data_IF_854741357221
#
_entry.id   IF_854741357221
#
_cell.length_a   1.000
_cell.length_b   1.000
_cell.length_c   1.000
_cell.angle_alpha   90.00
_cell.angle_beta   90.00
_cell.angle_gamma   90.00
#
_symmetry.space_group_name_H-M   'P 1'
#
loop_
_entity.id
_entity.type
_entity.pdbx_description
1 polymer ?
#
# COMPACT_ATOMS: atom_id res chain seq x y z
N UNK A 1 -7.76 -7.12 30.40
CA UNK A 1 -7.63 -8.55 29.81
C UNK A 1 -8.98 -8.83 28.94
N UNK A 2 -10.23 -8.84 29.09
CA UNK A 2 -11.63 -8.74 28.48
C UNK A 2 -11.68 -8.06 26.84
N UNK A 3 -11.23 -6.58 27.02
CA UNK A 3 -11.35 -5.44 26.28
C UNK A 3 -10.33 -6.26 24.73
N UNK A 4 -9.72 -6.61 25.28
CA UNK A 4 -7.99 -6.91 24.37
C UNK A 4 -8.74 -8.38 23.52
N UNK A 5 -9.03 -9.46 23.98
CA UNK A 5 -9.79 -10.27 23.04
C UNK A 5 -11.36 -10.27 22.76
N UNK A 6 -11.85 -9.63 22.89
CA UNK A 6 -13.03 -9.46 22.10
C UNK A 6 -12.88 -8.39 20.65
N UNK A 7 -11.55 -7.84 20.75
CA UNK A 7 -11.41 -7.11 19.85
C UNK A 7 -10.62 -8.18 18.63
N UNK A 8 -9.45 -9.35 19.02
CA UNK A 8 -9.17 -10.33 18.15
C UNK A 8 -10.35 -11.33 17.54
N UNK A 9 -11.17 -11.48 18.53
CA UNK A 9 -12.44 -12.16 18.32
C UNK A 9 -13.27 -11.83 16.96
N UNK A 10 -13.57 -10.24 17.03
CA UNK A 10 -14.08 -9.49 16.14
C UNK A 10 -13.80 -9.61 14.93
N UNK A 11 -12.30 -9.32 15.01
CA UNK A 11 -11.16 -9.07 13.97
C UNK A 11 -11.39 -10.71 12.86
N UNK A 12 -11.10 -11.42 13.55
CA UNK A 12 -11.26 -12.80 12.95
C UNK A 12 -12.16 -13.77 12.64
N UNK A 13 -13.37 -12.92 13.26
CA UNK A 13 -14.89 -13.48 12.88
C UNK A 13 -15.07 -12.69 11.49
N UNK A 14 -14.77 -11.36 11.59
CA UNK A 14 -15.13 -10.81 10.03
C UNK A 14 -14.46 -11.35 8.90
N UNK A 15 -13.13 -11.74 9.50
CA UNK A 15 -11.82 -11.94 8.42
C UNK A 15 -12.56 -13.83 7.98
N UNK A 16 -13.10 -14.26 8.27
CA UNK A 16 -13.44 -15.48 8.56
C UNK A 16 -15.18 -15.28 7.48
N UNK A 17 -16.02 -14.44 7.99
CA UNK A 17 -17.24 -13.94 7.35
C UNK A 17 -16.77 -13.61 5.29
N UNK A 18 -15.85 -12.71 5.82
CA UNK A 18 -15.31 -12.53 4.53
C UNK A 18 -14.51 -13.39 3.29
N UNK A 19 -14.46 -14.44 3.59
CA UNK A 19 -13.47 -15.58 3.23
C UNK A 19 -15.07 -16.66 3.15
N UNK A 20 -15.98 -16.87 3.91
CA UNK A 20 -17.08 -17.88 3.95
C UNK A 20 -18.47 -17.45 3.45
N UNK A 21 -18.31 -15.95 2.81
CA UNK A 21 -19.56 -15.62 1.56
C UNK A 21 -18.91 -15.58 0.48
N UNK A 22 -19.18 -16.84 -0.11
CA UNK A 22 -19.33 -17.07 -1.65
C UNK A 22 -19.78 -15.94 -2.45
N UNK A 23 -18.80 -14.96 -2.71
CA UNK A 23 -19.11 -13.66 -3.49
C UNK A 23 -19.14 -14.44 -5.12
N UNK A 24 -20.11 -14.43 -5.48
CA UNK A 24 -20.26 -15.03 -7.32
C UNK A 24 -19.78 -14.25 -7.89
N UNK A 25 -19.08 -14.47 -8.66
CA UNK A 25 -17.96 -13.59 -9.35
C UNK A 25 -19.44 -12.91 -10.18
N UNK A 26 -19.01 -11.59 -10.78
CA UNK A 26 -20.08 -10.65 -11.51
C UNK A 26 -20.03 -11.13 -12.57
N UNK A 27 -21.26 -12.06 -13.31
CA UNK A 27 -20.95 -12.25 -14.62
C UNK A 27 -20.74 -11.07 -15.52
N UNK A 28 -19.60 -10.92 -16.20
CA UNK A 28 -19.35 -10.03 -17.25
C UNK A 28 -19.77 -8.04 -16.99
N UNK A 29 -19.40 -7.77 -16.35
CA UNK A 29 -19.76 -6.41 -16.34
C UNK A 29 -18.33 -5.83 -16.89
N UNK A 30 -18.26 -5.94 -17.92
CA UNK A 30 -17.12 -5.25 -18.92
C UNK A 30 -17.95 -3.91 -18.77
N UNK A 31 -16.95 -3.07 -17.71
CA UNK A 31 -17.12 -1.30 -17.38
C UNK A 31 -17.01 -0.87 -19.07
N UNK A 32 -17.72 -0.04 -19.65
CA UNK A 32 -17.82 0.66 -20.90
C UNK A 32 -16.69 1.28 -21.33
N UNK A 33 -15.93 1.68 -20.20
CA UNK A 33 -14.66 2.71 -20.71
C UNK A 33 -13.11 2.38 -20.88
N UNK A 34 -13.01 1.27 -20.81
CA UNK A 34 -11.79 0.31 -21.24
C UNK A 34 -11.31 0.54 -22.60
N UNK A 35 -12.05 1.06 -23.58
CA UNK A 35 -12.25 0.61 -24.84
C UNK A 35 -11.08 0.93 -25.54
N UNK A 36 -10.97 2.35 -25.71
CA UNK A 36 -10.20 3.26 -26.64
C UNK A 36 -9.07 3.92 -26.02
N UNK A 37 -7.91 3.27 -26.15
CA UNK A 37 -6.26 4.09 -26.34
C UNK A 37 -5.23 3.64 -25.12
N UNK A 38 -5.87 2.49 -23.97
CA UNK A 38 -4.74 1.96 -23.16
C UNK A 38 -4.58 0.02 -23.36
N UNK A 39 -4.38 -0.16 -25.04
CA UNK A 39 -4.17 -2.05 -24.88
C UNK A 39 -3.19 -2.16 -24.96
N UNK A 40 -1.75 -1.52 -24.68
CA UNK A 40 -0.57 -1.94 -24.53
C UNK A 40 0.35 -1.18 -23.40
N UNK A 41 -0.59 -1.45 -22.17
CA UNK A 41 0.68 -1.30 -20.94
C UNK A 41 1.19 -2.40 -20.92
N UNK A 42 2.61 -1.74 -21.09
CA UNK A 42 3.68 -2.39 -20.85
C UNK A 42 3.95 -2.44 -19.46
N UNK A 43 4.84 -4.03 -18.51
CA UNK A 43 5.11 -4.07 -17.26
C UNK A 43 5.70 -2.83 -16.37
N UNK A 44 6.46 -1.91 -17.73
CA UNK A 44 7.08 -0.60 -17.24
C UNK A 44 6.45 0.69 -16.08
N UNK A 45 6.91 1.11 -15.18
CA UNK A 45 6.56 2.26 -14.37
C UNK A 45 5.81 3.30 -15.59
N UNK A 46 4.82 4.04 -15.69
CA UNK A 46 4.17 5.24 -16.75
C UNK A 46 4.83 6.54 -16.12
N UNK A 47 4.65 6.52 -14.98
CA UNK A 47 5.10 7.88 -14.45
C UNK A 47 6.53 7.26 -13.27
N UNK A 48 7.90 8.06 -13.32
CA UNK A 48 8.78 8.31 -12.58
C UNK A 48 9.17 9.46 -11.60
N UNK A 49 10.04 9.25 -10.33
CA UNK A 49 10.43 10.62 -10.17
C UNK A 49 11.87 10.25 -9.14
N UNK A 50 12.81 11.13 -9.19
CA UNK A 50 13.77 11.16 -8.06
C UNK A 50 13.10 12.07 -7.07
N UNK A 51 13.57 11.70 -5.77
CA UNK A 51 13.16 12.41 -4.85
C UNK A 51 14.54 13.43 -4.25
N UNK A 52 13.88 14.97 -4.50
CA UNK A 52 15.09 15.64 -4.53
C UNK A 52 16.21 15.83 -3.19
N UNK A 53 16.30 14.76 -2.46
CA UNK A 53 16.94 15.20 -1.28
C UNK A 53 17.53 14.23 -1.31
N UNK A 54 17.69 13.13 -1.83
CA UNK A 54 17.93 11.78 -1.70
C UNK A 54 18.17 10.94 -2.93
N UNK A 55 19.61 11.04 -3.56
CA UNK A 55 20.17 10.78 -4.42
C UNK A 55 19.94 9.38 -5.27
N UNK A 56 19.87 8.30 -4.26
CA UNK A 56 19.64 6.83 -4.40
C UNK A 56 18.36 6.83 -4.14
N UNK A 57 17.40 7.23 -4.36
CA UNK A 57 16.20 7.00 -4.33
C UNK A 57 15.41 7.65 -5.45
N UNK A 58 14.45 6.69 -5.91
CA UNK A 58 13.60 7.10 -7.32
C UNK A 58 12.14 6.28 -6.56
N UNK A 59 10.85 7.12 -7.74
CA UNK A 59 9.45 6.61 -7.11
C UNK A 59 9.26 5.96 -8.55
N UNK A 60 8.53 4.72 -8.30
CA UNK A 60 7.56 4.52 -9.71
C UNK A 60 6.26 4.38 -9.45
N UNK A 61 5.39 4.40 -10.46
CA UNK A 61 4.20 3.88 -10.02
C UNK A 61 3.53 3.40 -11.59
N UNK A 62 2.96 1.99 -11.61
CA UNK A 62 2.67 1.30 -12.35
C UNK A 62 1.33 0.95 -12.49
N UNK A 63 0.56 0.39 -13.57
CA UNK A 63 -0.64 0.29 -13.69
C UNK A 63 -1.28 -1.38 -13.45
N UNK A 64 -1.58 -2.11 -12.58
CA UNK A 64 -1.96 -3.35 -12.52
C UNK A 64 -2.69 -4.25 -13.57
N UNK A 65 -1.66 -4.83 -14.46
CA UNK A 65 -2.24 -5.03 -15.37
C UNK A 65 -2.27 -7.07 -15.28
N UNK A 66 -2.71 -7.87 -16.48
CA UNK A 66 -2.85 -9.61 -16.15
C UNK A 66 -0.93 -9.75 -16.20
N UNK A 67 -0.59 -8.57 -17.13
CA UNK A 67 1.02 -9.24 -16.97
C UNK A 67 2.06 -8.99 -16.53
N UNK A 68 1.20 -8.08 -15.22
CA UNK A 68 2.73 -7.52 -13.99
C UNK A 68 1.82 -8.47 -13.12
N UNK A 69 0.74 -8.57 -13.04
CA UNK A 69 -0.36 -9.24 -11.80
C UNK A 69 0.77 -10.19 -10.87
N UNK A 70 1.53 -11.22 -11.93
CA UNK A 70 2.20 -12.30 -10.97
C UNK A 70 3.15 -11.96 -10.33
N UNK A 71 3.76 -10.81 -11.02
CA UNK A 71 5.49 -10.36 -10.43
C UNK A 71 5.10 -9.60 -9.16
N UNK A 72 3.51 -9.03 -8.80
CA UNK A 72 3.40 -7.88 -7.94
C UNK A 72 3.03 -8.95 -6.79
N UNK A 73 1.95 -10.31 -7.52
CA UNK A 73 1.44 -11.60 -6.32
C UNK A 73 2.90 -11.94 -5.72
N UNK A 74 3.37 -12.55 -6.35
CA UNK A 74 5.16 -12.95 -5.97
C UNK A 74 6.11 -12.57 -4.78
N UNK A 75 5.97 -10.87 -5.36
CA UNK A 75 6.66 -10.02 -4.75
C UNK A 75 6.25 -9.64 -3.08
N UNK A 76 4.77 -10.06 -3.10
CA UNK A 76 3.73 -9.93 -1.91
C UNK A 76 4.08 -11.19 -0.86
N UNK A 77 4.01 -12.55 -2.04
CA UNK A 77 3.84 -13.60 -1.41
C UNK A 77 5.19 -14.10 -0.74
N UNK A 78 6.31 -14.16 -1.57
CA UNK A 78 7.74 -14.26 -0.73
C UNK A 78 8.22 -13.38 0.66
N UNK A 79 7.94 -12.18 0.56
CA UNK A 79 7.78 -11.33 2.03
C UNK A 79 8.16 -12.24 3.16
N UNK A 80 6.82 -13.72 2.83
CA UNK A 80 6.75 -14.28 4.58
C UNK A 80 7.63 -15.35 4.39
N UNK A 81 7.84 -16.11 2.93
CA UNK A 81 9.15 -16.76 2.78
C UNK A 81 10.43 -16.06 3.45
N UNK A 82 11.07 -15.01 2.96
CA UNK A 82 11.75 -14.00 3.34
C UNK A 82 12.02 -13.61 5.03
N UNK A 83 11.07 -13.53 5.22
CA UNK A 83 10.91 -13.19 7.19
C UNK A 83 11.15 -14.89 7.96
N UNK A 84 11.07 -15.93 7.02
CA UNK A 84 11.57 -16.91 8.19
C UNK A 84 12.45 -17.45 7.51
N UNK A 85 12.88 -17.46 6.47
CA UNK A 85 14.83 -17.44 5.95
C UNK A 85 15.33 -16.81 6.95
N UNK A 86 14.98 -15.35 7.07
CA UNK A 86 15.99 -14.44 8.08
C UNK A 86 15.85 -14.92 9.26
N UNK A 87 14.74 -15.61 9.92
CA UNK A 87 14.56 -15.57 11.65
C UNK A 87 14.99 -17.33 11.55
N UNK A 88 15.46 -18.20 10.70
CA UNK A 88 15.87 -19.18 10.46
C UNK A 88 17.72 -19.02 10.75
N UNK A 89 17.98 -18.09 9.52
CA UNK A 89 19.47 -17.86 9.67
C UNK A 89 20.08 -17.19 10.91
N UNK A 90 19.20 -16.05 11.70
CA UNK A 90 19.42 -15.81 12.81
C UNK A 90 19.98 -16.71 13.87
N UNK A 91 18.69 -18.26 13.86
CA UNK A 91 18.68 -18.65 15.38
C UNK A 91 19.73 -19.58 14.86
N UNK A 92 20.25 -20.01 13.50
CA UNK A 92 21.25 -21.01 13.48
C UNK A 92 22.74 -20.39 13.82
N UNK A 93 22.75 -19.69 13.14
CA UNK A 93 23.86 -18.36 13.54
C UNK A 93 24.43 -18.62 15.36
N UNK A 94 22.92 -18.04 15.94
CA UNK A 94 23.16 -18.14 17.37
C UNK A 94 23.11 -19.73 18.00
N UNK A 95 23.11 -21.03 17.40
CA UNK A 95 23.25 -22.09 17.44
C UNK A 95 24.82 -22.69 18.08
N UNK A 96 25.16 -21.96 16.68
CA UNK A 96 26.90 -22.18 16.25
C UNK A 96 27.71 -21.64 17.48
N UNK A 97 27.38 -20.37 17.43
CA UNK A 97 28.48 -19.50 18.23
C UNK A 97 28.30 -19.96 19.67
N UNK A 98 27.10 -20.64 20.32
CA UNK A 98 26.82 -20.76 21.81
C UNK A 98 26.95 -22.83 21.82
N UNK A 99 28.19 -22.94 22.50
CA UNK A 99 28.49 -24.43 23.39
C UNK A 99 27.06 -24.54 23.85
N UNK A 100 25.79 -25.04 23.55
CA UNK A 100 24.58 -25.99 23.91
C UNK A 100 24.30 -25.14 25.67
N UNK A 101 24.40 -24.45 26.64
CA UNK A 101 23.90 -24.26 27.66
C UNK A 101 23.73 -22.90 28.58
N UNK A 102 24.16 -21.90 27.96
CA UNK A 102 23.81 -20.69 28.33
C UNK A 102 22.30 -20.12 27.58
N UNK A 103 21.78 -19.54 28.66
CA UNK A 103 20.16 -18.60 27.94
C UNK A 103 20.87 -17.06 27.45
N UNK A 104 20.98 -17.38 25.77
CA UNK A 104 21.50 -16.09 25.43
C UNK A 104 21.03 -14.87 25.08
N UNK A 105 21.25 -13.50 25.86
CA UNK A 105 20.80 -12.68 25.33
C UNK A 105 20.97 -11.99 23.73
N UNK A 106 19.43 -12.18 22.63
CA UNK A 106 19.96 -11.55 21.64
C UNK A 106 20.16 -10.05 21.42
N UNK A 107 21.20 -9.67 20.67
CA UNK A 107 21.28 -8.05 20.58
C UNK A 107 20.26 -7.13 20.53
N UNK A 108 19.88 -6.18 21.34
CA UNK A 108 18.97 -5.57 21.10
C UNK A 108 18.27 -4.99 20.15
N UNK A 109 18.96 -4.95 18.99
CA UNK A 109 19.12 -4.28 18.14
C UNK A 109 18.33 -5.24 17.08
N UNK A 110 19.17 -6.56 16.46
CA UNK A 110 18.17 -7.59 16.12
C UNK A 110 17.40 -7.98 16.64
N UNK A 111 16.53 -7.88 17.79
CA UNK A 111 15.55 -8.27 18.56
C UNK A 111 14.78 -6.94 18.35
N UNK A 112 14.98 -5.78 17.63
CA UNK A 112 13.99 -4.83 16.94
C UNK A 112 14.25 -5.03 15.49
N UNK A 113 14.93 -5.60 14.79
CA UNK A 113 14.91 -5.79 13.68
C UNK A 113 13.81 -7.02 13.60
N UNK A 114 14.08 -7.88 14.35
CA UNK A 114 13.55 -9.14 13.69
C UNK A 114 11.79 -9.18 14.19
N UNK A 115 11.49 -8.57 15.72
CA UNK A 115 10.30 -7.66 15.81
C UNK A 115 9.38 -7.32 14.71
N UNK A 116 10.18 -6.26 13.91
CA UNK A 116 9.84 -5.31 13.16
C UNK A 116 9.34 -5.94 11.89
N UNK A 117 10.26 -7.13 11.12
CA UNK A 117 9.76 -7.85 10.15
C UNK A 117 8.87 -8.94 10.55
N UNK A 118 9.04 -9.46 11.67
CA UNK A 118 7.82 -10.35 11.95
C UNK A 118 6.66 -10.29 11.47
N UNK A 119 6.42 -10.88 9.87
CA UNK A 119 4.78 -11.10 9.78
C UNK A 119 4.09 -12.19 10.27
N UNK A 120 4.48 -12.84 11.02
CA UNK A 120 3.51 -14.10 12.38
C UNK A 120 3.02 -13.45 13.17
N UNK A 121 3.18 -12.26 13.70
CA UNK A 121 2.79 -12.09 15.27
C UNK A 121 2.51 -10.18 15.07
N UNK A 122 1.40 -9.90 14.97
CA UNK A 122 0.77 -8.42 14.87
C UNK A 122 1.17 -7.57 16.19
N UNK A 123 2.43 -6.88 16.25
CA UNK A 123 2.90 -6.01 17.07
C UNK A 123 2.62 -4.25 15.88
N UNK A 124 2.04 -3.65 16.95
CA UNK A 124 1.26 -2.50 16.35
C UNK A 124 2.23 -1.65 14.80
N UNK A 125 3.60 -2.32 14.76
CA UNK A 125 4.62 -1.47 13.97
C UNK A 125 4.83 -2.65 12.88
N UNK A 126 4.54 -3.37 12.84
CA UNK A 126 4.63 -5.04 11.52
C UNK A 126 4.67 -4.27 10.37
N UNK A 127 5.40 -5.09 9.40
CA UNK A 127 5.38 -5.26 7.99
C UNK A 127 4.01 -5.67 7.53
N UNK A 128 3.35 -6.42 8.22
CA UNK A 128 2.28 -7.82 8.64
C UNK A 128 0.96 -6.44 7.82
N UNK A 129 0.35 -5.73 8.54
CA UNK A 129 -0.67 -5.23 8.48
C UNK A 129 -0.81 -4.60 7.22
N UNK A 130 -0.06 -3.71 6.79
CA UNK A 130 0.37 -3.38 5.36
C UNK A 130 0.48 -4.35 4.36
N UNK A 131 1.32 -5.25 4.25
CA UNK A 131 1.30 -6.24 3.39
C UNK A 131 0.34 -7.08 3.17
N UNK A 132 -0.76 -7.13 4.81
CA UNK A 132 -1.95 -7.81 4.36
C UNK A 132 -2.94 -7.21 3.68
N UNK A 133 -3.00 -5.81 3.44
CA UNK A 133 -4.12 -4.73 2.65
C UNK A 133 -3.55 -4.89 1.74
N UNK A 134 -2.33 -4.98 1.26
CA UNK A 134 -1.60 -5.07 -0.26
C UNK A 134 -1.74 -6.48 -0.96
N UNK A 135 -1.63 -7.03 -0.20
CA UNK A 135 -2.25 -8.63 -0.87
C UNK A 135 -4.08 -8.30 -0.82
N UNK A 136 -4.58 -7.81 -0.13
CA UNK A 136 -5.59 -7.95 -0.16
C UNK A 136 -6.42 -7.25 -1.86
N UNK A 137 -5.99 -5.99 -2.02
CA UNK A 137 -5.97 -4.72 -3.30
C UNK A 137 -5.40 -5.92 -4.47
N UNK A 138 -4.27 -6.16 -4.23
CA UNK A 138 -4.17 -7.68 -5.50
C UNK A 138 -5.42 -8.79 -6.04
N UNK A 139 -5.86 -9.01 -4.36
CA UNK A 139 -7.09 -10.61 -4.83
C UNK A 139 -8.16 -9.46 -5.55
N UNK A 140 -8.74 -7.93 -4.85
CA UNK A 140 -9.83 -7.41 -5.50
C UNK A 140 -9.23 -6.72 -6.81
N UNK A 141 -7.94 -7.07 -7.43
CA UNK A 141 -7.98 -6.52 -8.53
C UNK A 141 -8.53 -8.32 -9.50
N UNK A 142 -7.70 -8.96 -9.08
CA UNK A 142 -7.99 -10.38 -9.52
C UNK A 142 -9.02 -10.68 -9.65
N UNK A 143 -10.22 -10.33 -8.65
CA UNK A 143 -11.30 -10.61 -8.65
C UNK A 143 -12.62 -9.43 -9.78
N UNK A 144 -12.44 -8.83 -9.66
CA UNK A 144 -13.11 -7.69 -9.92
C UNK A 144 -12.78 -6.66 -11.37
N UNK A 145 -11.33 -6.97 -11.95
CA UNK A 145 -10.79 -6.58 -12.58
C UNK A 145 -10.78 -4.41 -12.25
N UNK A 146 -10.32 -4.16 -10.89
CA UNK A 146 -10.59 -2.87 -10.22
C UNK A 146 -9.53 -2.40 -11.14
N UNK A 147 -9.31 -0.76 -11.03
CA UNK A 147 -8.22 -0.28 -11.50
C UNK A 147 -7.50 0.09 -10.40
N UNK A 148 -6.34 -0.79 -10.54
CA UNK A 148 -5.06 -0.88 -9.54
C UNK A 148 -3.62 0.09 -9.91
N UNK A 149 -3.23 0.57 -9.24
CA UNK A 149 -1.91 1.05 -9.33
C UNK A 149 -1.17 0.73 -8.32
N UNK A 150 0.40 0.81 -8.65
CA UNK A 150 1.06 0.14 -7.83
C UNK A 150 2.20 1.10 -7.93
N UNK A 151 2.25 2.35 -6.40
CA UNK A 151 3.31 3.13 -5.86
C UNK A 151 4.30 2.60 -5.76
N UNK A 152 5.61 2.55 -5.65
CA UNK A 152 6.49 2.37 -5.03
C UNK A 152 7.96 3.09 -4.92
N UNK A 153 9.04 2.96 -3.91
CA UNK A 153 10.19 3.72 -4.14
C UNK A 153 10.92 2.41 -3.48
N UNK A 154 12.30 3.30 -4.81
CA UNK A 154 13.54 2.51 -5.21
C UNK A 154 14.48 2.98 -5.18
N UNK A 155 15.16 2.21 -3.98
CA UNK A 155 16.75 2.38 -3.56
C UNK A 155 17.71 1.96 -4.08
N UNK A 156 19.22 2.61 -4.32
CA UNK A 156 20.71 1.97 -4.79
C UNK A 156 20.65 2.44 -5.76
N UNK A 157 19.88 3.92 -6.55
CA UNK A 157 20.73 3.88 -7.60
C UNK A 157 19.89 3.20 -9.13
N UNK A 158 19.00 2.45 -8.77
CA UNK A 158 18.27 1.54 -9.83
C UNK A 158 17.58 2.51 -10.63
N UNK A 159 17.34 2.24 -12.13
CA UNK A 159 16.95 2.63 -12.99
C UNK A 159 15.45 2.17 -12.82
N UNK A 160 14.44 3.40 -12.81
CA UNK A 160 13.06 3.47 -12.28
C UNK A 160 12.60 3.61 -13.05
N UNK A 161 13.11 3.31 -14.75
CA UNK A 161 12.17 3.19 -16.37
C UNK A 161 11.61 1.97 -16.52
N UNK A 162 12.50 1.14 -16.28
CA UNK A 162 12.59 -0.26 -16.43
C UNK A 162 11.71 -1.08 -15.27
N UNK A 163 11.29 -2.13 -16.02
CA UNK A 163 9.97 -2.56 -15.89
C UNK A 163 10.29 -3.81 -14.57
N UNK A 164 9.33 -3.92 -13.36
CA UNK A 164 9.61 -4.60 -12.48
C UNK A 164 10.23 -5.96 -12.30
N UNK A 165 10.57 -6.84 -12.30
CA UNK A 165 10.93 -8.08 -11.41
C UNK A 165 11.73 -8.44 -10.65
N UNK A 166 11.59 -9.58 -10.27
CA UNK A 166 12.11 -10.45 -9.31
C UNK A 166 13.75 -9.82 -8.94
N UNK A 167 14.58 -9.84 -9.79
CA UNK A 167 15.60 -9.25 -9.16
C UNK A 167 16.10 -7.55 -8.49
N UNK A 168 15.17 -6.77 -8.80
CA UNK A 168 14.61 -5.59 -8.28
C UNK A 168 13.99 -5.71 -6.67
N UNK A 169 13.60 -6.82 -5.99
CA UNK A 169 12.34 -6.94 -5.11
C UNK A 169 13.42 -6.01 -3.78
N UNK A 170 14.57 -6.33 -3.90
CA UNK A 170 15.69 -5.65 -2.40
C UNK A 170 15.93 -4.39 -2.95
N UNK A 171 15.56 -3.70 -3.52
CA UNK A 171 15.67 -2.38 -4.21
C UNK A 171 14.39 -1.75 -4.02
N UNK A 172 13.58 -2.32 -4.10
CA UNK A 172 11.45 -1.54 -3.66
C UNK A 172 11.50 -1.55 -1.91
N UNK A 173 11.89 -0.42 -1.00
CA UNK A 173 11.63 0.07 0.08
C UNK A 173 10.94 0.15 0.62
N UNK A 174 9.54 0.51 -0.18
CA UNK A 174 8.64 0.66 0.25
C UNK A 174 7.14 0.63 -0.81
N UNK A 175 6.18 0.16 -0.61
CA UNK A 175 5.25 -0.19 -1.61
C UNK A 175 3.73 0.05 -1.24
N UNK A 176 2.81 0.76 -2.18
CA UNK A 176 1.60 1.06 -1.83
C UNK A 176 0.74 1.04 -3.41
N UNK A 177 -0.78 0.53 -2.86
CA UNK A 177 -1.65 0.32 -3.56
C UNK A 177 -2.34 1.67 -3.72
N UNK A 178 -3.08 2.05 -4.78
CA UNK A 178 -4.00 3.25 -4.79
C UNK A 178 -4.69 2.99 -6.08
N UNK A 179 -5.92 2.85 -4.98
CA UNK A 179 -7.25 2.15 -6.29
C UNK A 179 -8.48 3.53 -6.26
N UNK A 180 -8.53 3.23 -7.97
CA UNK A 180 -9.22 4.50 -8.42
C UNK A 180 -11.03 3.81 -9.37
N UNK A 181 -11.56 4.39 -9.49
CA UNK A 181 -12.92 4.10 -10.75
C UNK A 181 -13.18 5.12 -11.06
N UNK A 182 -13.37 5.38 -12.44
CA UNK A 182 -13.71 6.53 -13.45
C UNK A 182 -15.00 7.29 -12.56
N UNK A 183 -16.03 6.96 -12.14
CA UNK A 183 -17.36 7.03 -11.23
C UNK A 183 -17.10 7.85 -10.32
N UNK A 184 -15.94 7.00 -9.67
CA UNK A 184 -15.40 8.06 -7.97
C UNK A 184 -14.83 9.88 -8.09
N UNK A 185 -15.25 10.53 -7.80
CA UNK A 185 -14.58 11.81 -7.62
C UNK A 185 -13.79 11.71 -6.65
N UNK A 186 -12.73 10.49 -6.23
CA UNK A 186 -11.75 9.76 -5.36
C UNK A 186 -10.78 9.06 -5.55
N UNK A 187 -9.48 8.91 -5.26
CA UNK A 187 -8.67 7.17 -5.07
C UNK A 187 -8.59 7.14 -3.85
N UNK A 188 -8.35 6.04 -3.89
CA UNK A 188 -7.77 5.77 -2.23
C UNK A 188 -6.58 4.46 -2.01
N UNK A 189 -5.71 4.67 -0.96
CA UNK A 189 -5.13 3.39 -1.23
C UNK A 189 -5.58 2.35 -0.04
N UNK A 190 -4.82 1.58 -0.01
CA UNK A 190 -4.97 0.26 0.45
C UNK A 190 -4.04 -0.95 0.58
N UNK A 191 -3.33 -0.07 1.43
CA UNK A 191 -1.95 -1.15 2.00
C UNK A 191 -0.93 0.08 1.21
N UNK A 192 -0.18 0.26 2.07
CA UNK A 192 1.25 0.77 2.14
C UNK A 192 1.98 -0.09 3.56
N UNK A 193 3.16 -0.35 2.47
CA UNK A 193 4.18 -0.89 3.72
C UNK A 193 5.79 -0.83 2.59
N UNK A 194 6.70 -1.23 3.74
CA UNK A 194 8.20 -1.51 3.49
C UNK A 194 8.68 -2.74 3.11
N UNK A 195 9.27 -3.51 2.44
CA UNK A 195 9.69 -4.62 2.31
C UNK A 195 10.83 -5.57 3.09
N UNK A 196 10.37 -6.57 3.21
CA UNK A 196 11.47 -7.47 4.19
C UNK A 196 12.53 -7.51 3.04
N UNK A 197 12.53 -7.84 1.99
CA UNK A 197 13.74 -7.60 1.28
C UNK A 197 14.33 -6.80 1.26
N UNK A 198 14.53 -5.17 1.02
CA UNK A 198 14.55 -4.52 1.70
C UNK A 198 15.22 -4.06 2.98
N UNK A 199 14.62 -4.18 4.11
CA UNK A 199 15.12 -3.76 5.46
C UNK A 199 16.01 -5.31 5.81
N UNK A 200 16.10 -5.89 5.33
CA UNK A 200 17.03 -7.07 5.73
C UNK A 200 18.62 -6.40 5.03
N UNK A 201 18.52 -5.61 3.63
CA UNK A 201 19.96 -5.15 3.12
C UNK A 201 19.90 -3.99 3.45
N UNK A 202 19.00 -3.33 4.64
CA UNK A 202 19.15 -2.40 5.68
C UNK A 202 19.87 -2.34 6.72
N UNK A 203 19.36 -3.52 7.40
CA UNK A 203 19.85 -4.40 8.48
C UNK A 203 21.42 -4.67 7.95
N UNK A 204 21.92 -5.00 6.92
CA UNK A 204 23.14 -5.43 6.67
C UNK A 204 23.84 -4.43 6.29
N UNK A 205 23.44 -2.98 6.32
CA UNK A 205 24.02 -1.80 6.21
C UNK A 205 24.67 -1.80 3.99
N UNK A 206 23.85 -2.82 3.48
CA UNK A 206 24.10 -2.54 2.12
C UNK A 206 22.76 -1.40 1.48
N UNK A 207 22.09 -1.59 1.76
CA UNK A 207 20.91 -0.19 1.24
C UNK A 207 20.70 0.72 2.45
N UNK A 208 20.55 2.03 2.09
CA UNK A 208 20.36 3.28 3.14
C UNK A 208 18.32 2.67 3.04
N UNK A 209 18.04 3.10 4.29
CA UNK A 209 17.11 2.98 4.88
C UNK A 209 16.30 4.82 5.20
N UNK A 210 15.52 5.18 4.25
CA UNK A 210 14.71 6.77 4.32
C UNK A 210 13.90 6.97 5.07
N UNK A 211 14.06 8.23 5.76
CA UNK A 211 13.14 8.37 6.80
C UNK A 211 12.10 9.11 5.68
N UNK A 212 10.88 8.73 6.73
CA UNK A 212 9.10 9.45 6.47
C UNK A 212 8.56 9.05 5.05
N UNK A 213 9.11 8.14 4.67
CA UNK A 213 9.04 7.44 3.07
C UNK A 213 7.64 7.57 2.55
N UNK A 214 6.78 7.70 3.40
CA UNK A 214 5.13 7.61 3.47
C UNK A 214 4.37 8.77 2.88
N UNK A 215 5.25 9.86 3.67
CA UNK A 215 3.88 11.03 2.61
C UNK A 215 5.23 11.63 1.58
N UNK A 216 5.96 10.91 1.27
CA UNK A 216 6.54 11.29 -0.27
C UNK A 216 5.91 10.69 -1.42
N UNK A 217 5.84 9.21 -0.82
CA UNK A 217 5.07 8.48 -1.71
C UNK A 217 3.86 8.53 -2.05
N UNK A 218 3.11 9.37 -0.99
CA UNK A 218 1.71 9.58 -0.98
C UNK A 218 1.40 10.80 -2.07
N UNK A 219 2.30 11.79 -1.82
CA UNK A 219 2.97 13.09 -2.61
C UNK A 219 2.90 12.83 -4.17
N UNK A 220 3.86 11.88 -4.43
CA UNK A 220 3.86 11.20 -5.83
C UNK A 220 2.59 10.85 -6.43
N UNK A 221 2.16 10.12 -5.95
CA UNK A 221 1.12 9.14 -5.87
C UNK A 221 -0.05 10.29 -5.85
N UNK A 222 -0.48 10.74 -5.50
CA UNK A 222 -1.26 11.81 -5.91
C UNK A 222 -1.03 13.24 -7.00
N UNK A 223 0.07 13.39 -7.26
CA UNK A 223 0.56 13.92 -8.49
C UNK A 223 0.00 13.19 -9.56
N UNK A 224 0.50 11.68 -9.75
CA UNK A 224 0.05 10.67 -10.57
C UNK A 224 -1.05 10.80 -10.70
N UNK A 225 -2.32 10.46 -10.72
CA UNK A 225 -3.40 10.04 -10.07
C UNK A 225 -3.86 11.93 -10.44
N UNK A 226 -3.73 12.77 -10.34
CA UNK A 226 -4.17 13.96 -10.37
C UNK A 226 -4.00 14.58 -12.28
N UNK A 227 -2.91 14.27 -12.72
CA UNK A 227 -2.25 14.14 -13.92
C UNK A 227 -3.40 13.18 -14.92
N UNK A 228 -3.52 12.05 -14.08
CA UNK A 228 -4.55 10.65 -15.07
C UNK A 228 -5.95 11.17 -14.91
N UNK A 229 -6.30 11.53 -13.67
CA UNK A 229 -7.93 11.84 -13.60
C UNK A 229 -7.64 12.91 -12.85
N UNK A 230 -7.88 14.40 -13.87
CA UNK A 230 -7.92 15.61 -13.26
C UNK A 230 -9.42 15.67 -12.52
N UNK A 231 -10.11 15.13 -12.67
CA UNK A 231 -11.58 15.02 -11.64
C UNK A 231 -11.86 14.38 -10.44
N UNK A 232 -10.74 13.86 -9.98
CA UNK A 232 -10.37 13.40 -8.81
C UNK A 232 -10.04 14.66 -7.70
N UNK A 233 -10.83 14.45 -6.93
CA UNK A 233 -10.81 15.45 -6.18
C UNK A 233 -9.49 15.21 -5.01
N UNK A 234 -9.83 13.70 -4.06
CA UNK A 234 -9.32 13.71 -3.16
C UNK A 234 -8.87 12.55 -2.80
N UNK A 235 -7.63 11.99 -2.02
CA UNK A 235 -6.79 10.55 -1.55
C UNK A 235 -7.50 9.93 -0.50
N UNK A 236 -8.32 8.87 -0.57
CA UNK A 236 -8.40 8.58 0.73
C UNK A 236 -7.55 7.99 1.60
N UNK A 237 -7.61 7.74 2.61
CA UNK A 237 -6.76 6.60 3.62
C UNK A 237 -7.39 6.45 4.96
N UNK A 238 -7.30 4.81 5.51
CA UNK A 238 -7.45 4.30 6.80
C UNK A 238 -5.81 4.10 7.61
N UNK A 239 -5.63 5.33 8.05
CA UNK A 239 -4.35 4.95 8.38
C UNK A 239 -4.39 4.39 10.06
N UNK A 240 -2.61 3.46 10.44
CA UNK A 240 -2.91 3.28 11.50
C UNK A 240 -2.95 4.42 12.68
N UNK A 241 -2.86 4.17 13.96
CA UNK A 241 -2.34 4.96 15.30
C UNK A 241 -0.95 5.85 14.80
N UNK A 242 -0.41 5.15 14.79
CA UNK A 242 0.76 6.45 14.63
C UNK A 242 1.09 6.58 13.29
N UNK A 243 0.29 5.86 12.31
CA UNK A 243 0.76 6.63 10.98
C UNK A 243 -0.55 8.16 10.96
N UNK A 244 -1.65 8.41 11.34
CA UNK A 244 -2.59 9.31 11.64
C UNK A 244 -1.60 10.91 12.27
N UNK A 245 -1.19 10.14 13.40
CA UNK A 245 -0.59 11.22 13.83
C UNK A 245 1.00 11.48 13.56
N UNK A 246 1.45 10.88 12.35
CA UNK A 246 2.92 11.52 11.41
C UNK A 246 1.75 12.17 10.37
N UNK A 247 0.44 12.21 9.76
CA UNK A 247 -0.28 12.51 8.82
C UNK A 247 -0.53 13.76 9.52
N UNK A 248 -1.03 13.82 10.71
CA UNK A 248 -1.86 15.47 10.85
C UNK A 248 -0.32 16.29 11.31
N UNK A 249 0.77 15.99 12.06
CA UNK A 249 1.88 16.40 12.09
C UNK A 249 2.55 16.99 10.95
N UNK A 250 2.97 16.19 9.68
CA UNK A 250 3.51 16.38 8.49
C UNK A 250 3.13 17.32 7.47
N UNK A 251 1.59 17.11 7.40
CA UNK A 251 0.67 17.93 6.47
C UNK A 251 -0.11 19.26 6.36
N UNK A 252 -0.05 20.33 6.06
CA UNK A 252 -0.65 21.67 6.18
C UNK A 252 -2.29 21.09 6.66
N UNK A 253 -2.52 22.26 7.25
CA UNK A 253 -4.12 21.74 7.59
C UNK A 253 -5.44 21.92 6.56
N UNK A 254 -4.72 22.44 5.52
CA UNK A 254 -5.38 22.60 4.26
C UNK A 254 -5.49 20.97 3.08
N UNK A 255 -4.49 20.32 3.21
CA UNK A 255 -4.40 19.37 2.72
C UNK A 255 -5.02 18.33 3.35
N UNK A 256 -6.02 17.70 4.28
CA UNK A 256 -6.51 16.73 4.44
C UNK A 256 -8.01 17.60 5.13
N UNK A 257 -9.24 16.67 4.80
CA UNK A 257 -10.72 16.49 5.46
C UNK A 257 -10.31 15.59 6.74
N UNK A 258 -10.57 15.93 7.88
CA UNK A 258 -10.26 14.95 9.43
C UNK A 258 -11.61 14.00 8.96
N UNK A 259 -11.96 13.08 10.33
CA UNK A 259 -12.30 11.49 9.72
C UNK A 259 -14.08 12.31 9.96
N UNK A 260 -14.32 13.14 11.29
CA UNK A 260 -15.58 14.14 11.61
C UNK A 260 -15.90 14.68 10.38
N UNK A 261 -15.57 15.25 9.24
CA UNK A 261 -16.03 15.80 8.25
C UNK A 261 -16.16 15.03 6.87
N UNK A 262 -15.11 13.44 6.63
CA UNK A 262 -15.26 12.81 5.97
C UNK A 262 -16.59 12.29 4.96
N UNK A 263 -17.60 11.96 6.44
CA UNK A 263 -18.85 11.66 6.27
C UNK A 263 -19.80 12.85 5.09
N UNK A 264 -19.51 13.47 5.90
CA UNK A 264 -20.25 15.23 5.18
C UNK A 264 -19.31 15.45 3.74
N UNK A 265 -18.52 15.40 4.20
CA UNK A 265 -17.37 15.42 2.43
C UNK A 265 -18.36 14.78 1.49
N UNK A 266 -18.66 12.91 1.72
CA UNK A 266 -18.79 11.78 1.15
C UNK A 266 -20.33 12.37 0.52
N UNK A 267 -21.17 12.88 1.24
CA UNK A 267 -22.68 13.02 1.23
C UNK A 267 -22.68 14.83 0.01
N UNK A 268 -21.81 15.43 0.26
CA UNK A 268 -22.06 16.37 -0.84
C UNK A 268 -21.04 16.43 -1.97
N UNK A 269 -20.38 15.10 -1.73
CA UNK A 269 -19.41 15.51 -3.45
C UNK A 269 -19.60 13.90 -3.99
N UNK A 270 -20.32 12.92 -3.60
CA UNK A 270 -20.46 11.65 -4.19
C UNK A 270 -22.24 11.73 -4.62
N UNK A 271 -22.15 11.82 -5.75
CA UNK A 271 -23.33 11.42 -6.93
C UNK A 271 -23.95 10.00 -6.87
N UNK A 272 -25.04 9.92 -7.37
CA UNK A 272 -26.13 9.95 -6.82
C UNK A 272 -26.43 8.25 -6.66
N UNK A 273 -27.65 8.07 -5.73
CA UNK A 273 -28.00 6.49 -5.82
C UNK A 273 -27.97 5.71 -6.67
N UNK A 274 -27.60 4.89 -6.73
CA UNK A 274 -27.26 3.51 -7.77
C UNK A 274 -28.41 2.86 -8.31
N UNK A 275 -28.92 2.66 -9.47
CA UNK A 275 -29.62 1.72 -9.45
C UNK A 275 -29.27 0.38 -9.57
N UNK A 276 -30.47 -0.67 -9.52
CA UNK A 276 -30.19 -1.70 -8.44
C UNK A 276 -29.15 -2.67 -9.27
N UNK A 277 -28.81 -2.44 -10.13
CA UNK A 277 -27.50 -3.06 -11.55
C UNK A 277 -26.05 -2.64 -10.58
N UNK A 278 -26.23 -1.15 -10.28
CA UNK A 278 -24.51 -0.59 -9.27
C UNK A 278 -24.80 -1.21 -8.01
N UNK A 279 -25.85 -1.91 -7.79
CA UNK A 279 -25.39 -2.10 -5.86
C UNK A 279 -24.51 -2.47 -5.68
N UNK A 280 -24.20 -3.72 -6.57
CA UNK A 280 -22.92 -4.57 -6.00
C UNK A 280 -21.43 -3.58 -5.82
N UNK A 281 -21.65 -2.86 -6.53
CA UNK A 281 -20.34 -1.48 -7.12
C UNK A 281 -20.54 -0.86 -5.53
N UNK A 282 -21.92 -0.25 -5.70
CA UNK A 282 -22.19 0.78 -4.02
C UNK A 282 -22.14 -0.11 -3.08
N UNK A 283 -22.56 -1.40 -3.06
CA UNK A 283 -21.81 -2.24 -1.57
C UNK A 283 -20.07 -2.62 -1.34
N UNK A 284 -19.73 -2.73 -2.21
CA UNK A 284 -18.16 -2.48 -2.26
C UNK A 284 -17.70 -1.47 -1.86
N UNK A 285 -18.50 -0.65 -2.35
CA UNK A 285 -17.86 1.19 -2.10
C UNK A 285 -18.38 1.44 -0.96
N UNK A 286 -19.29 1.07 -0.41
CA UNK A 286 -20.03 1.37 0.73
C UNK A 286 -19.36 0.73 2.05
N UNK A 287 -19.14 -0.62 1.45
CA UNK A 287 -18.24 -1.29 2.73
C UNK A 287 -16.81 -0.86 2.97
N UNK A 288 -15.93 -0.87 1.79
CA UNK A 288 -14.20 -0.97 1.73
C UNK A 288 -14.60 0.98 1.98
N UNK A 289 -15.11 2.26 1.43
CA UNK A 289 -14.93 3.23 1.49
C UNK A 289 -16.15 3.89 2.02
N UNK A 290 -17.32 2.99 2.53
CA UNK A 290 -18.41 4.02 3.39
C UNK A 290 -19.11 3.10 4.69
N UNK A 291 -18.37 1.96 4.89
CA UNK A 291 -18.26 0.86 6.35
C UNK A 291 -17.82 1.36 7.32
N UNK A 292 -18.15 1.45 8.58
CA UNK A 292 -18.30 2.00 9.83
C UNK A 292 -16.77 2.63 10.08
N UNK A 293 -16.79 4.12 9.69
CA UNK A 293 -15.69 4.91 9.20
C UNK A 293 -14.58 4.29 10.76
N UNK A 294 -13.74 3.63 10.43
CA UNK A 294 -12.53 3.92 11.15
C UNK A 294 -12.55 5.09 11.83
N UNK A 295 -12.21 5.23 13.28
CA UNK A 295 -12.75 6.72 14.05
C UNK A 295 -11.23 7.43 13.39
N UNK A 296 -10.68 7.30 12.43
CA UNK A 296 -9.94 7.95 11.70
C UNK A 296 -9.32 7.86 10.38
N UNK A 297 -10.28 7.72 9.66
CA UNK A 297 -10.34 8.15 8.06
C UNK A 297 -9.97 9.16 7.92
N UNK A 298 -8.62 9.59 7.04
CA UNK A 298 -8.37 10.84 6.80
C UNK A 298 -9.13 10.94 4.75
N UNK A 299 -9.15 11.90 4.42
CA UNK A 299 -8.82 12.06 3.07
C UNK A 299 -8.07 13.38 2.99
N UNK A 300 -7.08 13.16 1.96
CA UNK A 300 -6.23 14.19 1.58
C UNK A 300 -6.75 15.04 0.08
N UNK A 301 -6.32 16.41 0.51
CA UNK A 301 -6.78 17.13 -0.56
C UNK A 301 -5.94 16.50 -2.13
N UNK A 302 -5.88 16.24 -3.35
CA UNK A 302 -5.33 15.55 -3.90
C UNK A 302 -4.56 16.76 -4.81
N UNK A 303 -5.15 18.06 -4.69
CA UNK A 303 -4.22 19.10 -5.31
C UNK A 303 -3.30 19.84 -4.22
N UNK A 304 -3.58 20.12 -3.26
CA UNK A 304 -2.85 20.34 -2.34
C UNK A 304 -1.54 18.90 -1.84
N UNK A 305 -2.12 17.58 -1.61
CA UNK A 305 -0.91 16.82 -1.25
C UNK A 305 -0.35 16.40 -2.91
N UNK A 306 -0.71 16.78 -4.25
CA UNK A 306 0.41 16.96 -5.17
C UNK A 306 1.05 18.03 -5.14
N UNK A 307 0.91 19.18 -4.85
CA UNK A 307 1.77 20.18 -5.08
C UNK A 307 2.99 20.06 -3.55
N UNK A 308 2.94 19.10 -2.61
CA UNK A 308 4.11 18.58 -1.96
C UNK A 308 4.93 17.69 -2.57
N UNK A 309 4.57 17.52 -3.79
CA UNK A 309 5.88 16.85 -4.46
C UNK A 309 5.95 17.23 -6.00
N UNK A 310 6.93 17.92 -6.19
CA UNK A 310 7.53 18.93 -7.49
C UNK A 310 7.32 18.63 -8.36
N UNK A 311 6.18 18.46 -9.22
CA UNK A 311 5.51 18.20 -10.88
C UNK A 311 6.89 18.60 -11.73
N UNK A 312 7.80 18.98 -11.46
CA UNK A 312 9.30 18.67 -12.69
C UNK A 312 9.45 18.00 -12.07
N UNK A 313 9.80 17.21 -11.10
CA UNK A 313 10.78 16.13 -11.17
C UNK A 313 9.67 14.56 -11.37
N UNK A 314 8.53 14.93 -12.18
CA UNK A 314 7.67 13.87 -12.40
C UNK A 314 7.70 13.50 -13.74
N UNK A 315 8.44 12.17 -14.36
CA UNK A 315 9.22 11.71 -16.13
C UNK A 315 7.76 10.54 -16.08
N UNK A 316 7.07 11.14 -17.19
CA UNK A 316 6.02 9.63 -18.01
C UNK A 316 7.15 9.37 -18.56
N UNK A 317 7.12 8.22 -18.60
CA UNK A 317 8.17 6.97 -19.67
C UNK A 317 7.09 6.98 -20.60
N UNK A 318 7.67 6.74 -21.76
CA UNK A 318 7.43 6.63 -23.27
C UNK A 318 7.67 5.39 -23.28
#
# INVERSE_FOLDING_TARGET
>A
MIKSVFKYIFTFICTIYIINTKIQPAENIQSPIIAEGYSSFSNKPLYVAQRPHDTDLSFGIVRLTEENYPIWLNACEKQYDECIRIWEEHDNRLRDENKEDEFYEINKNTNKFLKFICISRPCGNSIESGLMAFKQSLKIYNAYKSEIWIAYALSGNIDPTQAVHEGVFHHIEMMMTVLTSPDASFTGHMGITRTVFHEEQSFQSKLVKHKNLAIPLHAFSASVMKTIYPEKKCMRTDPTFDMYDVFIKSLPSKAYIPHEKVSEYFRENVIPQPNRAEEKWYWYTKHFYLGKSYPRSIMFDLAELANMFPTDCIVKTI
#
